data_IF_899959852181
#
_entry.id   IF_899959852181
#
_cell.length_a   1.000
_cell.length_b   1.000
_cell.length_c   1.000
_cell.angle_alpha   90.00
_cell.angle_beta   90.00
_cell.angle_gamma   90.00
#
_symmetry.space_group_name_H-M   'P 1'
#
loop_
_entity.id
_entity.type
_entity.pdbx_description
1 polymer ?
#
# COMPACT_ATOMS: atom_id res chain seq x y z
N UNK A 1 -45.63 5.15 -41.37
CA UNK A 1 -45.52 3.58 -41.50
C UNK A 1 -43.88 3.81 -42.22
N UNK A 2 -42.99 2.57 -41.57
CA UNK A 2 -41.84 2.51 -42.59
C UNK A 2 -40.60 3.24 -42.02
N UNK A 3 -39.77 3.08 -41.44
CA UNK A 3 -38.33 2.86 -40.94
C UNK A 3 -37.49 1.99 -41.31
N UNK A 4 -36.33 1.92 -41.46
CA UNK A 4 -35.05 2.45 -42.09
C UNK A 4 -34.04 1.83 -43.60
N UNK A 5 -32.98 2.18 -43.60
CA UNK A 5 -32.32 1.11 -44.14
C UNK A 5 -30.57 2.03 -43.88
N UNK A 6 -29.45 0.98 -43.30
CA UNK A 6 -28.45 0.99 -43.40
C UNK A 6 -27.24 2.03 -44.34
N UNK A 7 -25.94 2.75 -43.86
CA UNK A 7 -24.62 2.92 -44.73
C UNK A 7 -23.75 2.47 -43.58
N UNK A 8 -22.89 2.08 -43.81
CA UNK A 8 -22.10 1.59 -43.50
C UNK A 8 -20.55 2.51 -43.70
N UNK A 9 -19.29 2.66 -42.31
CA UNK A 9 -19.02 3.02 -42.52
C UNK A 9 -17.57 2.24 -43.37
N UNK A 10 -16.56 2.95 -44.31
CA UNK A 10 -15.43 2.55 -44.47
C UNK A 10 -14.16 3.00 -43.93
N UNK A 11 -12.85 2.18 -43.90
CA UNK A 11 -11.69 2.63 -43.62
C UNK A 11 -11.00 2.32 -44.40
N UNK A 12 -10.47 3.72 -44.69
CA UNK A 12 -8.95 3.77 -45.19
C UNK A 12 -8.08 3.94 -44.60
N UNK A 13 -7.09 3.28 -44.93
CA UNK A 13 -5.79 2.69 -44.62
C UNK A 13 -4.89 3.96 -45.64
N UNK A 14 -3.82 4.97 -44.85
CA UNK A 14 -2.57 5.42 -45.04
C UNK A 14 -1.49 4.25 -44.86
N UNK A 15 -0.60 4.08 -45.07
CA UNK A 15 0.84 3.87 -44.68
C UNK A 15 1.52 4.67 -46.18
N UNK A 16 2.49 5.83 -45.30
CA UNK A 16 3.74 6.26 -45.65
C UNK A 16 5.07 6.71 -44.91
N UNK A 17 6.12 5.61 -44.94
CA UNK A 17 7.62 5.62 -44.63
C UNK A 17 8.18 6.61 -44.14
N UNK A 18 8.86 6.19 -42.90
CA UNK A 18 10.23 6.51 -42.52
C UNK A 18 10.92 7.79 -41.94
N UNK A 19 11.10 7.81 -40.66
CA UNK A 19 12.41 8.21 -40.35
C UNK A 19 12.87 8.38 -38.92
N UNK A 20 14.08 7.76 -38.53
CA UNK A 20 14.17 7.18 -37.15
C UNK A 20 14.97 8.42 -36.75
N UNK A 21 13.54 8.97 -35.57
CA UNK A 21 14.25 10.00 -34.44
C UNK A 21 12.70 9.76 -33.11
N UNK A 22 12.17 8.89 -32.05
CA UNK A 22 11.04 9.50 -31.90
C UNK A 22 10.60 7.95 -31.02
N UNK A 23 11.30 7.75 -29.79
CA UNK A 23 11.18 7.42 -28.59
C UNK A 23 11.51 8.15 -27.83
N UNK A 24 10.47 8.50 -27.40
CA UNK A 24 9.70 9.63 -25.95
C UNK A 24 8.53 9.70 -26.46
N UNK A 25 7.91 9.19 -26.59
CA UNK A 25 6.29 10.47 -26.35
C UNK A 25 5.03 9.57 -26.32
N UNK A 26 4.83 8.55 -25.41
CA UNK A 26 3.90 8.46 -24.49
C UNK A 26 2.78 9.61 -24.08
N UNK A 27 1.83 9.81 -25.10
CA UNK A 27 1.00 11.22 -24.55
C UNK A 27 0.23 11.01 -23.51
N UNK A 28 0.23 12.08 -22.73
CA UNK A 28 0.05 12.28 -21.14
C UNK A 28 -1.60 12.19 -22.01
N UNK A 29 -2.15 12.27 -22.88
CA UNK A 29 -3.87 11.75 -23.36
C UNK A 29 -4.10 10.07 -22.90
N UNK A 30 -3.17 9.40 -22.93
CA UNK A 30 -3.50 8.09 -23.17
C UNK A 30 -4.21 7.48 -22.00
N UNK A 31 -3.77 8.33 -20.31
CA UNK A 31 -3.53 7.56 -19.54
C UNK A 31 -4.75 7.68 -18.56
N UNK A 32 -5.73 8.66 -19.41
CA UNK A 32 -7.19 8.90 -18.51
C UNK A 32 -8.51 7.68 -19.06
N UNK A 33 -8.16 7.17 -19.98
CA UNK A 33 -9.39 6.55 -21.66
C UNK A 33 -9.72 5.23 -20.81
N UNK A 34 -8.72 4.35 -20.26
CA UNK A 34 -8.48 3.04 -19.69
C UNK A 34 -9.90 2.50 -18.55
N UNK A 35 -9.70 3.92 -17.74
CA UNK A 35 -10.78 3.15 -16.48
C UNK A 35 -11.73 2.94 -16.28
N UNK A 36 -13.33 3.77 -17.59
CA UNK A 36 -13.98 3.95 -17.34
C UNK A 36 -15.34 3.06 -17.33
N UNK A 37 -15.14 1.65 -17.95
CA UNK A 37 -15.76 0.63 -18.48
C UNK A 37 -16.14 -0.55 -17.14
N UNK A 38 -16.78 -0.65 -16.35
CA UNK A 38 -17.34 -1.81 -15.89
C UNK A 38 -18.29 -1.77 -14.97
N UNK A 39 -19.60 -2.31 -15.13
CA UNK A 39 -20.83 -2.85 -14.57
C UNK A 39 -21.35 -2.20 -12.89
N UNK A 40 -22.31 -1.94 -13.45
CA UNK A 40 -23.66 -1.78 -11.86
C UNK A 40 -24.39 -3.29 -11.95
N UNK A 41 -24.16 -3.76 -10.54
CA UNK A 41 -25.78 -4.23 -10.28
C UNK A 41 -25.79 -4.39 -8.92
N UNK A 42 -27.44 -4.48 -8.59
CA UNK A 42 -28.10 -3.90 -7.79
C UNK A 42 -27.65 -4.52 -6.66
N UNK A 43 -28.25 -3.96 -5.44
CA UNK A 43 -28.45 -5.00 -3.95
C UNK A 43 -29.94 -5.36 -3.25
N UNK A 44 -30.20 -6.44 -2.90
CA UNK A 44 -31.01 -6.91 -1.89
C UNK A 44 -30.91 -6.81 -0.52
N UNK A 45 -31.56 -5.82 0.40
CA UNK A 45 -31.26 -5.98 1.65
C UNK A 45 -32.15 -7.38 2.07
N UNK A 46 -31.67 -7.87 3.08
CA UNK A 46 -32.10 -9.06 3.81
C UNK A 46 -31.53 -8.37 5.84
N UNK A 47 -32.88 -8.09 6.52
CA UNK A 47 -33.26 -7.67 7.89
C UNK A 47 -32.49 -8.85 8.76
N UNK A 48 -32.32 -8.69 9.59
CA UNK A 48 -31.99 -9.49 10.51
C UNK A 48 -31.72 -9.21 12.29
N UNK A 49 -32.59 -9.34 13.18
CA UNK A 49 -33.14 -8.52 13.81
C UNK A 49 -32.88 -8.50 15.35
N UNK A 50 -31.18 -8.69 15.21
CA UNK A 50 -30.30 -8.63 16.43
C UNK A 50 -29.39 -7.53 16.58
N UNK A 51 -28.67 -7.10 15.40
CA UNK A 51 -27.53 -6.10 15.20
C UNK A 51 -27.79 -5.36 14.05
N UNK A 52 -27.82 -4.19 13.95
CA UNK A 52 -27.81 -3.33 13.22
C UNK A 52 -27.85 -3.63 11.67
N UNK A 53 -27.88 -3.12 10.61
CA UNK A 53 -28.18 -3.55 9.48
C UNK A 53 -26.45 -4.16 8.84
N UNK A 54 -26.07 -5.02 8.98
CA UNK A 54 -24.09 -5.19 7.70
C UNK A 54 -24.95 -5.31 6.50
N UNK A 55 -24.52 -4.30 6.03
CA UNK A 55 -24.74 -3.53 4.56
C UNK A 55 -23.45 -4.77 4.01
N UNK A 56 -23.97 -6.06 3.41
CA UNK A 56 -22.89 -6.98 2.99
C UNK A 56 -23.64 -7.23 1.42
N UNK A 57 -22.40 -5.93 0.61
CA UNK A 57 -23.04 -6.06 -0.28
C UNK A 57 -22.30 -7.00 -1.04
N UNK A 58 -23.42 -7.48 -1.94
CA UNK A 58 -23.25 -8.46 -2.57
C UNK A 58 -21.89 -8.95 -3.62
N UNK A 59 -21.05 -9.49 -3.32
CA UNK A 59 -19.76 -10.10 -4.90
C UNK A 59 -18.61 -8.76 -4.68
N UNK A 60 -18.27 -8.09 -3.59
CA UNK A 60 -16.64 -7.76 -4.12
C UNK A 60 -15.33 -8.63 -3.51
N UNK A 61 -14.76 -9.25 -4.35
CA UNK A 61 -13.78 -10.42 -4.44
C UNK A 61 -13.02 -9.21 -3.45
N UNK A 62 -12.34 -10.32 -2.87
CA UNK A 62 -10.88 -9.66 -1.81
C UNK A 62 -9.77 -9.64 -3.05
N UNK A 63 -9.00 -8.75 -2.80
CA UNK A 63 -8.11 -8.12 -4.26
C UNK A 63 -7.22 -9.90 -4.29
N UNK A 64 -7.03 -10.45 -5.64
CA UNK A 64 -6.92 -11.86 -5.84
C UNK A 64 -5.68 -11.74 -5.89
N UNK A 65 -5.18 -10.77 -5.96
CA UNK A 65 -3.79 -10.46 -6.10
C UNK A 65 -2.92 -9.12 -5.64
N UNK A 66 -1.84 -8.90 -4.08
CA UNK A 66 -1.17 -7.80 -4.10
C UNK A 66 -0.38 -7.48 -5.03
N UNK A 67 0.24 -6.28 -5.56
CA UNK A 67 1.24 -6.22 -6.62
C UNK A 67 2.19 -6.36 -5.24
N UNK A 68 3.65 -7.11 -5.56
CA UNK A 68 5.05 -6.89 -4.90
C UNK A 68 5.18 -5.86 -4.04
N UNK A 69 4.86 -5.90 -3.08
CA UNK A 69 5.20 -4.87 -1.82
C UNK A 69 6.89 -4.44 -1.03
N UNK A 70 7.24 -5.79 -1.56
CA UNK A 70 8.70 -5.01 -1.15
C UNK A 70 9.32 -4.74 -1.97
N UNK A 71 8.78 -4.79 -3.57
CA UNK A 71 9.31 -3.69 -4.21
C UNK A 71 9.64 -1.93 -4.30
N UNK A 72 10.43 -1.40 -4.33
CA UNK A 72 10.12 0.06 -4.24
C UNK A 72 11.42 0.62 -5.24
N UNK A 73 11.33 1.60 -6.27
CA UNK A 73 9.92 2.35 -6.06
C UNK A 73 8.93 1.42 -6.72
N UNK A 74 7.80 1.80 -6.32
CA UNK A 74 6.09 1.37 -7.33
C UNK A 74 6.37 1.85 -8.69
N UNK A 75 6.20 0.69 -9.39
CA UNK A 75 5.72 1.62 -11.15
C UNK A 75 4.74 2.02 -11.10
N UNK A 76 4.88 2.95 -12.67
CA UNK A 76 2.74 3.52 -12.26
C UNK A 76 2.07 2.59 -12.27
N UNK A 77 2.26 1.32 -12.84
CA UNK A 77 1.13 0.91 -13.07
C UNK A 77 0.74 -0.21 -11.96
N UNK A 78 1.33 -0.35 -10.37
CA UNK A 78 1.41 -0.86 -9.13
C UNK A 78 0.83 0.33 -8.39
N UNK A 79 1.04 1.33 -8.96
CA UNK A 79 1.10 2.41 -8.14
C UNK A 79 -0.67 3.04 -8.40
N UNK A 80 -1.18 2.84 -9.45
CA UNK A 80 -2.42 2.70 -10.23
C UNK A 80 -3.40 1.93 -9.74
N UNK A 81 -2.74 0.85 -9.37
CA UNK A 81 -3.54 -0.47 -9.11
C UNK A 81 -3.74 -0.35 -7.33
N UNK A 82 -3.13 0.62 -6.75
CA UNK A 82 -3.25 0.71 -5.31
C UNK A 82 -4.35 2.13 -5.55
N UNK A 83 -4.11 2.66 -6.03
CA UNK A 83 -5.14 4.10 -6.12
C UNK A 83 -6.71 3.98 -6.70
N UNK A 84 -6.71 2.54 -7.77
CA UNK A 84 -8.21 1.94 -8.02
C UNK A 84 -8.64 1.20 -6.57
N UNK A 85 -8.02 0.52 -5.65
CA UNK A 85 -8.08 -0.03 -4.80
C UNK A 85 -8.82 1.06 -3.58
N UNK A 86 -8.14 2.20 -3.35
CA UNK A 86 -8.82 3.30 -2.76
C UNK A 86 -10.20 3.36 -3.08
N UNK A 87 -9.92 4.35 -4.27
CA UNK A 87 -11.30 5.04 -4.81
C UNK A 87 -12.45 3.89 -4.97
N UNK A 88 -12.36 2.89 -5.45
CA UNK A 88 -13.38 1.61 -5.05
C UNK A 88 -14.15 1.56 -3.81
N UNK A 89 -13.08 1.62 -2.69
CA UNK A 89 -13.68 1.12 -1.63
C UNK A 89 -14.39 2.41 -1.30
N UNK A 90 -14.31 3.58 -1.65
CA UNK A 90 -14.73 4.95 -0.64
C UNK A 90 -15.74 4.94 -1.38
N UNK A 91 -15.89 4.75 -2.47
CA UNK A 91 -17.14 4.85 -3.83
C UNK A 91 -18.34 3.52 -3.11
N UNK A 92 -17.60 2.44 -2.94
CA UNK A 92 -18.43 1.74 -2.19
C UNK A 92 -19.00 2.10 -1.45
N UNK A 93 -18.05 2.62 -0.33
CA UNK A 93 -18.67 3.34 1.30
C UNK A 93 -19.60 4.17 1.05
N UNK A 94 -19.36 5.28 0.18
CA UNK A 94 -20.22 6.03 0.29
C UNK A 94 -21.42 6.03 -0.49
N UNK A 95 -21.60 5.22 -1.56
CA UNK A 95 -23.10 4.27 -1.75
C UNK A 95 -23.99 3.76 -1.30
N UNK A 96 -23.34 3.29 -0.57
CA UNK A 96 -23.89 2.39 1.08
C UNK A 96 -24.03 2.85 2.59
N UNK A 97 -23.29 3.81 2.51
CA UNK A 97 -23.21 4.20 4.00
C UNK A 97 -23.46 5.86 4.13
N UNK A 98 -24.41 6.37 5.02
CA UNK A 98 -24.55 7.54 5.38
C UNK A 98 -23.63 8.11 6.19
N UNK A 99 -22.95 7.48 7.04
CA UNK A 99 -21.53 8.28 7.93
C UNK A 99 -20.59 8.95 7.20
N UNK A 100 -20.63 10.25 7.49
CA UNK A 100 -19.89 11.30 6.55
C UNK A 100 -18.39 11.24 7.05
N UNK A 101 -17.81 10.63 8.84
CA UNK A 101 -16.54 10.50 8.98
C UNK A 101 -15.77 9.41 8.94
N UNK A 102 -14.79 9.46 7.51
CA UNK A 102 -14.05 8.46 6.87
C UNK A 102 -12.84 8.63 6.87
N UNK A 103 -11.66 7.29 7.07
CA UNK A 103 -10.70 7.45 7.01
C UNK A 103 -10.00 6.63 5.71
N UNK A 104 -8.91 6.59 5.49
CA UNK A 104 -8.09 5.73 4.31
C UNK A 104 -6.82 5.85 4.85
N UNK A 105 -6.41 4.64 5.07
CA UNK A 105 -4.83 4.44 5.55
C UNK A 105 -3.51 3.41 4.41
N UNK A 106 -3.27 3.72 3.80
CA UNK A 106 -2.44 3.59 3.22
C UNK A 106 -0.72 3.75 3.01
N UNK A 107 -0.02 2.88 4.20
CA UNK A 107 0.85 2.81 4.62
C UNK A 107 2.20 1.80 4.07
N UNK A 108 2.09 1.68 2.70
CA UNK A 108 3.35 1.03 1.64
C UNK A 108 4.61 1.85 2.04
N UNK A 109 5.67 1.10 1.97
CA UNK A 109 6.86 1.74 1.90
C UNK A 109 6.74 3.28 1.57
N UNK A 110 6.32 3.34 0.31
CA UNK A 110 6.51 4.70 -0.69
C UNK A 110 5.89 6.01 0.14
N UNK A 111 4.74 5.49 0.78
CA UNK A 111 3.69 6.13 0.94
C UNK A 111 3.61 6.36 2.98
N UNK A 112 4.52 5.59 3.17
CA UNK A 112 5.15 5.67 4.72
C UNK A 112 5.94 7.55 5.20
N UNK A 113 5.26 8.17 5.74
CA UNK A 113 6.05 9.37 6.18
C UNK A 113 7.19 8.36 7.33
N UNK A 114 7.44 7.34 7.97
CA UNK A 114 7.36 7.45 9.10
C UNK A 114 9.37 6.34 8.37
N UNK A 115 8.84 5.78 7.27
CA UNK A 115 10.31 5.58 6.67
C UNK A 115 10.93 6.62 5.80
N UNK A 116 12.17 6.50 5.38
CA UNK A 116 12.76 7.70 4.63
C UNK A 116 12.68 7.46 3.86
N UNK A 117 11.73 7.13 2.84
CA UNK A 117 11.24 6.82 1.46
C UNK A 117 9.67 6.98 0.97
N UNK A 118 9.47 8.76 0.87
CA UNK A 118 8.08 8.96 0.83
C UNK A 118 7.88 9.67 -0.42
N UNK A 119 7.63 9.08 -1.29
CA UNK A 119 6.97 9.90 -2.82
C UNK A 119 5.61 10.07 -2.46
N UNK A 120 6.06 11.89 -2.51
CA UNK A 120 4.90 12.75 -2.07
C UNK A 120 4.32 13.00 -3.62
N UNK A 121 5.03 12.33 -5.12
CA UNK A 121 3.79 12.11 -6.37
C UNK A 121 3.05 11.00 -6.09
N UNK A 122 3.46 9.82 -5.39
CA UNK A 122 2.44 8.83 -5.27
C UNK A 122 1.39 9.40 -4.79
N UNK A 123 1.35 10.06 -3.27
CA UNK A 123 0.44 10.97 -2.66
C UNK A 123 -0.95 11.50 -3.49
N UNK A 124 0.10 12.26 -4.35
CA UNK A 124 -1.00 13.37 -4.85
C UNK A 124 -1.64 12.96 -6.11
N UNK A 125 -0.98 11.41 -6.91
CA UNK A 125 -1.77 10.65 -8.02
C UNK A 125 -2.81 10.32 -7.11
N UNK A 126 -3.02 9.72 -5.56
CA UNK A 126 -4.29 9.44 -4.76
C UNK A 126 -4.95 10.64 -4.41
N UNK A 127 -4.79 11.33 -4.37
CA UNK A 127 -5.50 13.09 -3.80
C UNK A 127 -6.38 12.93 -5.23
N UNK A 128 -5.81 13.00 -6.35
CA UNK A 128 -6.34 13.10 -7.30
C UNK A 128 -7.13 11.96 -8.64
N UNK A 129 -7.06 11.33 -7.67
CA UNK A 129 -8.13 9.95 -8.35
C UNK A 129 -9.13 10.09 -7.35
N UNK A 130 -8.93 10.56 -5.63
CA UNK A 130 -10.47 10.73 -5.04
C UNK A 130 -10.99 12.15 -5.33
N UNK A 131 -10.25 12.95 -5.53
CA UNK A 131 -10.52 14.56 -6.07
C UNK A 131 -11.90 13.87 -7.47
N UNK A 132 -11.07 13.24 -8.65
CA UNK A 132 -11.59 12.99 -9.44
C UNK A 132 -13.29 11.97 -9.13
N UNK A 133 -12.99 11.04 -8.47
CA UNK A 133 -14.44 10.14 -8.05
C UNK A 133 -15.09 11.42 -7.58
N UNK A 134 -15.34 12.21 -6.34
CA UNK A 134 -16.39 12.95 -6.12
C UNK A 134 -16.81 14.06 -7.13
N UNK A 135 -15.93 14.65 -7.64
CA UNK A 135 -16.80 15.91 -8.69
C UNK A 135 -17.17 15.49 -9.99
N UNK A 136 -16.29 14.35 -10.95
CA UNK A 136 -16.77 13.35 -11.91
C UNK A 136 -18.06 12.31 -11.62
N UNK A 137 -18.04 11.70 -11.11
CA UNK A 137 -19.09 11.02 -10.71
C UNK A 137 -20.19 11.71 -9.46
N UNK A 138 -19.56 12.03 -9.05
CA UNK A 138 -21.05 12.67 -7.96
C UNK A 138 -20.91 14.40 -8.37
N UNK A 139 -20.48 14.96 -8.93
CA UNK A 139 -20.85 16.03 -8.94
C UNK A 139 -20.48 17.24 -8.18
N UNK A 140 -19.81 17.01 -7.05
CA UNK A 140 -19.41 17.26 -5.61
C UNK A 140 -18.62 18.48 -5.63
N UNK A 141 -18.38 19.90 -5.49
CA UNK A 141 -17.07 20.58 -5.14
C UNK A 141 -16.42 20.04 -3.49
N UNK A 142 -15.46 19.78 -4.04
CA UNK A 142 -14.28 19.16 -3.47
C UNK A 142 -13.40 20.42 -2.51
N UNK A 143 -13.19 19.70 -1.32
CA UNK A 143 -11.84 20.89 -0.42
C UNK A 143 -10.67 19.80 -0.40
N UNK A 144 -9.87 20.08 -0.88
CA UNK A 144 -8.55 19.73 -0.18
C UNK A 144 -7.98 20.51 0.38
N UNK A 145 -7.86 19.82 1.53
CA UNK A 145 -7.28 20.68 2.90
C UNK A 145 -5.60 20.04 3.40
N UNK A 146 -4.88 20.86 3.70
CA UNK A 146 -3.63 20.28 3.92
C UNK A 146 -3.03 21.17 5.58
N UNK A 147 -2.57 20.82 6.42
CA UNK A 147 -2.09 21.44 7.29
C UNK A 147 -1.27 22.33 7.42
N UNK A 148 -1.66 23.87 7.79
CA UNK A 148 -0.55 24.55 7.68
C UNK A 148 0.29 25.06 8.49
N UNK A 149 1.30 25.56 8.61
CA UNK A 149 2.25 26.17 9.28
C UNK A 149 1.82 26.67 10.52
N UNK A 150 2.30 25.92 11.82
CA UNK A 150 0.83 26.16 12.66
C UNK A 150 1.98 27.85 13.76
N UNK A 151 1.31 28.94 14.11
CA UNK A 151 2.09 29.91 14.83
C UNK A 151 2.95 29.76 15.68
N UNK A 152 3.42 28.60 16.34
CA UNK A 152 3.85 28.09 17.35
C UNK A 152 4.86 26.93 16.86
N UNK A 153 5.01 26.39 16.09
CA UNK A 153 5.58 25.06 15.58
C UNK A 153 6.01 24.78 14.33
N UNK A 154 7.51 24.33 13.93
CA UNK A 154 7.44 23.90 12.88
C UNK A 154 6.79 22.87 12.33
N UNK A 155 6.42 22.74 10.77
CA UNK A 155 5.70 21.68 10.32
C UNK A 155 5.89 19.98 10.20
N UNK A 156 5.65 19.32 10.80
CA UNK A 156 5.87 17.68 10.54
C UNK A 156 6.25 17.66 9.17
N UNK A 157 7.52 16.82 9.06
CA UNK A 157 8.65 16.03 7.62
C UNK A 157 7.10 15.85 6.74
N UNK A 158 5.93 15.16 7.11
CA UNK A 158 5.11 14.32 6.89
C UNK A 158 4.41 15.01 5.65
N UNK A 159 4.33 16.63 6.09
CA UNK A 159 3.07 17.65 6.22
C UNK A 159 4.45 18.55 5.52
N UNK A 160 5.45 19.02 5.58
CA UNK A 160 6.13 20.21 5.29
C UNK A 160 6.33 19.93 4.11
N UNK A 161 5.92 21.42 3.18
CA UNK A 161 5.89 21.87 1.84
C UNK A 161 4.63 21.09 0.60
N UNK A 162 4.07 19.79 0.94
CA UNK A 162 3.15 19.55 1.01
C UNK A 162 2.29 20.72 -0.02
N UNK A 163 1.62 21.58 1.08
CA UNK A 163 0.75 22.42 0.37
C UNK A 163 1.10 23.04 -0.71
N UNK A 164 2.82 23.83 -0.43
CA UNK A 164 3.43 24.26 -2.06
C UNK A 164 3.14 22.99 -2.78
N UNK A 165 3.70 21.98 -2.69
CA UNK A 165 3.40 20.74 -4.21
C UNK A 165 2.14 20.33 -4.40
N UNK A 166 1.32 20.64 -3.33
CA UNK A 166 0.08 20.26 -4.31
C UNK A 166 -0.43 21.58 -4.47
N UNK A 167 -0.26 22.81 -4.29
CA UNK A 167 -0.68 24.01 -5.33
C UNK A 167 0.07 24.09 -6.48
N UNK A 168 1.40 23.77 -6.39
CA UNK A 168 2.50 24.26 -7.54
C UNK A 168 1.54 23.23 -9.23
N UNK A 169 1.71 21.38 -8.43
CA UNK A 169 1.11 20.56 -9.06
C UNK A 169 -0.46 20.67 -9.88
N UNK A 170 -1.61 21.36 -8.90
CA UNK A 170 -2.95 21.57 -9.31
C UNK A 170 -2.58 22.86 -10.10
N UNK A 171 -1.70 24.01 -10.08
CA UNK A 171 -1.79 25.06 -11.38
C UNK A 171 -1.42 24.28 -12.65
N UNK A 172 -0.36 23.49 -12.90
CA UNK A 172 -0.15 22.90 -13.57
C UNK A 172 -1.46 21.56 -14.57
N UNK A 173 -1.58 21.05 -12.87
CA UNK A 173 -2.66 19.76 -13.53
C UNK A 173 -4.26 21.04 -14.08
N UNK A 174 -4.34 22.02 -13.55
CA UNK A 174 -6.29 22.40 -13.71
C UNK A 174 -5.79 23.03 -15.36
N UNK A 175 -4.40 23.40 -16.03
CA UNK A 175 -4.69 23.16 -17.41
C UNK A 175 -4.89 22.43 -18.47
N UNK A 176 -4.76 21.14 -18.10
CA UNK A 176 -5.08 19.98 -18.69
C UNK A 176 -6.33 19.17 -18.42
N UNK A 177 -7.12 19.63 -17.42
CA UNK A 177 -8.10 19.20 -16.83
C UNK A 177 -9.48 19.25 -17.52
N UNK A 178 -10.71 19.12 -17.59
CA UNK A 178 -12.05 19.20 -17.84
C UNK A 178 -12.69 20.33 -16.87
N UNK A 179 -13.73 21.23 -17.67
CA UNK A 179 -13.76 22.81 -17.17
C UNK A 179 -14.76 22.40 -15.53
N UNK A 180 -15.09 20.88 -15.20
CA UNK A 180 -15.66 20.71 -14.13
C UNK A 180 -14.83 20.59 -12.74
N UNK A 181 -13.68 19.76 -13.24
CA UNK A 181 -12.62 19.87 -12.21
C UNK A 181 -11.77 21.19 -11.94
N UNK A 182 -11.65 22.12 -12.81
CA UNK A 182 -11.64 23.13 -12.74
C UNK A 182 -11.94 24.30 -11.78
N UNK A 183 -13.41 23.92 -11.37
CA UNK A 183 -14.47 24.64 -10.92
C UNK A 183 -14.66 24.38 -9.71
N UNK A 184 -14.98 22.96 -9.35
CA UNK A 184 -15.01 22.57 -8.30
C UNK A 184 -13.76 21.74 -7.19
N UNK A 185 -12.92 21.70 -7.59
CA UNK A 185 -11.61 21.17 -7.08
C UNK A 185 -11.00 22.53 -5.90
N UNK A 186 -10.71 22.96 -5.24
CA UNK A 186 -10.31 23.76 -4.32
C UNK A 186 -9.16 23.21 -3.61
N UNK A 187 -8.40 24.09 -3.59
CA UNK A 187 -7.22 23.87 -1.98
C UNK A 187 -7.02 24.84 -0.91
N UNK A 188 -6.81 24.72 0.07
CA UNK A 188 -6.52 25.23 1.32
C UNK A 188 -5.81 24.90 2.19
N UNK A 189 -5.85 25.81 3.55
CA UNK A 189 -4.97 25.14 4.39
C UNK A 189 -6.40 24.86 5.69
N UNK A 190 -5.74 23.99 6.38
CA UNK A 190 -6.89 24.02 8.11
C UNK A 190 -7.18 25.41 8.60
N UNK A 191 -6.25 26.45 8.67
CA UNK A 191 -6.77 27.60 9.32
C UNK A 191 -7.51 27.97 8.25
N UNK A 192 -7.63 28.41 6.90
CA UNK A 192 -8.26 28.86 6.06
C UNK A 192 -9.86 28.61 5.89
N UNK A 193 -9.92 27.20 6.02
CA UNK A 193 -11.31 26.56 6.34
C UNK A 193 -11.78 27.04 7.86
N UNK A 194 -10.87 26.70 8.99
CA UNK A 194 -11.81 27.01 10.07
C UNK A 194 -12.49 29.16 9.92
N UNK A 195 -11.22 29.86 9.33
CA UNK A 195 -11.64 31.03 9.39
C UNK A 195 -12.88 31.35 7.94
N UNK A 196 -13.11 30.69 7.25
CA UNK A 196 -13.46 31.38 6.24
C UNK A 196 -14.78 30.01 5.93
N UNK A 197 -16.10 30.48 5.55
CA UNK A 197 -17.54 29.87 5.36
C UNK A 197 -16.67 29.34 3.64
N UNK A 198 -16.71 27.61 3.68
CA UNK A 198 -16.55 27.94 2.21
C UNK A 198 -17.79 26.56 2.25
N UNK A 199 -18.51 27.03 0.72
CA UNK A 199 -19.51 26.04 0.58
C UNK A 199 -18.95 25.09 -0.19
N UNK A 200 -19.04 23.82 0.31
CA UNK A 200 -18.32 22.76 -0.15
C UNK A 200 -18.88 21.62 0.10
N UNK A 201 -19.28 20.27 -0.28
CA UNK A 201 -19.67 19.13 -0.67
C UNK A 201 -18.87 18.12 0.12
N UNK A 202 -17.67 17.86 -0.21
CA UNK A 202 -16.87 17.32 0.42
C UNK A 202 -15.25 17.91 0.48
N UNK A 203 -14.79 17.09 2.06
CA UNK A 203 -13.78 17.01 2.41
C UNK A 203 -12.33 16.00 2.37
N UNK A 204 -11.35 16.76 1.47
CA UNK A 204 -10.33 15.50 1.74
C UNK A 204 -9.05 16.33 2.99
N UNK A 205 -8.70 15.88 3.88
CA UNK A 205 -7.68 16.05 4.29
C UNK A 205 -6.34 15.22 4.52
N UNK A 206 -5.24 16.06 4.19
CA UNK A 206 -3.74 14.75 3.63
C UNK A 206 -2.95 14.82 4.49
N UNK A 207 -3.28 13.69 4.84
CA UNK A 207 -2.06 13.28 6.29
C UNK A 207 -1.93 14.13 7.09
N UNK A 208 -3.19 13.99 8.05
CA UNK A 208 -3.21 15.21 8.74
C UNK A 208 -1.99 14.72 10.10
N UNK A 209 -0.88 15.59 10.85
CA UNK A 209 -0.17 15.62 11.85
C UNK A 209 -0.03 15.46 12.54
N UNK A 210 -0.37 15.12 14.04
CA UNK A 210 0.39 15.61 14.69
C UNK A 210 2.19 16.91 15.12
N UNK A 211 1.83 17.66 15.58
CA UNK A 211 3.21 18.46 16.20
C UNK A 211 3.46 18.89 17.53
N UNK A 212 4.72 18.57 18.13
CA UNK A 212 4.98 18.72 19.67
C UNK A 212 4.61 19.99 20.40
N UNK A 213 3.92 21.10 19.43
CA UNK A 213 3.44 22.54 20.78
C UNK A 213 1.96 22.91 19.62
N UNK A 214 1.69 21.82 18.71
CA UNK A 214 0.19 22.21 18.46
C UNK A 214 -0.85 21.02 18.42
N UNK A 215 -1.59 19.98 19.10
CA UNK A 215 -1.90 19.11 18.81
C UNK A 215 -3.22 19.48 17.38
N UNK A 216 -3.13 19.00 16.09
CA UNK A 216 -4.34 19.14 15.40
C UNK A 216 -5.25 18.89 15.09
N UNK A 217 -5.41 17.70 16.28
CA UNK A 217 -6.61 17.38 16.81
C UNK A 217 -7.94 18.18 16.79
N UNK A 218 -7.18 18.96 17.47
CA UNK A 218 -8.73 20.84 18.12
C UNK A 218 -9.31 21.00 16.98
N UNK A 219 -8.16 21.45 15.42
CA UNK A 219 -8.68 22.02 14.56
C UNK A 219 -9.34 21.00 13.53
N UNK A 220 -9.01 19.68 13.52
CA UNK A 220 -9.99 18.96 12.87
C UNK A 220 -11.53 18.73 13.79
N UNK A 221 -11.11 18.41 14.94
CA UNK A 221 -12.18 18.69 15.63
C UNK A 221 -13.77 19.46 15.30
N UNK A 222 -12.99 21.23 15.30
CA UNK A 222 -13.53 21.81 14.44
C UNK A 222 -14.03 22.16 13.29
N UNK A 223 -13.18 21.67 12.63
CA UNK A 223 -13.68 21.20 11.33
C UNK A 223 -14.36 20.52 11.33
N UNK A 224 -15.18 19.40 11.94
CA UNK A 224 -15.76 17.93 12.21
C UNK A 224 -17.55 18.56 12.11
N UNK A 225 -17.34 19.72 13.49
CA UNK A 225 -18.36 20.61 14.14
C UNK A 225 -18.77 21.67 13.24
N UNK A 226 -17.78 22.06 12.57
CA UNK A 226 -18.59 23.40 11.20
C UNK A 226 -18.96 23.03 10.14
N UNK A 227 -18.38 22.11 9.67
CA UNK A 227 -19.10 20.77 8.27
C UNK A 227 -19.69 20.00 8.80
N UNK A 228 -20.60 19.46 9.79
CA UNK A 228 -20.95 18.38 10.28
C UNK A 228 -21.88 17.74 9.19
N UNK A 229 -22.51 18.60 8.19
CA UNK A 229 -22.99 18.19 7.18
C UNK A 229 -22.05 17.62 5.72
N UNK A 230 -21.41 17.88 5.74
CA UNK A 230 -20.16 17.50 4.12
C UNK A 230 -19.66 16.72 5.07
N UNK A 231 -19.24 15.09 3.72
CA UNK A 231 -18.34 14.24 4.15
C UNK A 231 -16.91 14.89 4.55
N UNK A 232 -16.05 14.14 4.96
CA UNK A 232 -14.57 14.46 5.36
C UNK A 232 -13.95 13.21 5.98
N UNK A 233 -13.21 12.98 4.48
CA UNK A 233 -12.14 11.79 4.11
C UNK A 233 -10.94 12.11 4.56
N UNK A 234 -10.30 11.49 5.75
CA UNK A 234 -8.71 11.65 6.61
C UNK A 234 -8.01 10.75 5.12
N UNK A 235 -6.71 11.29 4.65
CA UNK A 235 -5.74 10.19 4.34
C UNK A 235 -4.67 10.16 5.24
N UNK A 236 -4.00 8.86 5.59
CA UNK A 236 -3.20 8.85 6.35
C UNK A 236 -2.89 9.50 7.12
N UNK A 237 -3.80 9.77 7.94
CA UNK A 237 -3.75 10.34 9.03
C UNK A 237 -3.23 9.56 10.92
N UNK A 238 -2.09 10.69 10.89
CA UNK A 238 -1.10 10.41 11.90
C UNK A 238 -0.89 11.31 13.11
N UNK A 239 -2.40 10.52 14.28
CA UNK A 239 -2.35 11.45 15.40
C UNK A 239 -1.86 11.30 16.27
N UNK A 240 -0.47 9.61 16.15
CA UNK A 240 0.03 9.10 17.20
C UNK A 240 0.97 10.37 18.32
N UNK A 241 1.55 9.55 18.92
CA UNK A 241 2.31 10.98 20.18
C UNK A 241 3.51 10.63 19.20
N UNK A 242 3.79 12.55 19.23
CA UNK A 242 5.27 12.62 19.12
C UNK A 242 6.65 12.82 19.87
N UNK A 243 7.52 12.37 19.83
CA UNK A 243 8.27 12.63 21.02
C UNK A 243 8.90 13.77 20.85
N UNK A 244 9.41 14.28 22.32
CA UNK A 244 9.82 16.12 22.53
C UNK A 244 10.95 15.62 21.96
N UNK A 245 11.71 16.67 21.74
CA UNK A 245 13.22 17.11 21.75
C UNK A 245 13.77 16.20 23.36
N UNK A 246 13.37 16.48 23.96
CA UNK A 246 13.41 16.46 25.26
C UNK A 246 13.20 14.54 25.72
N UNK A 247 12.87 13.30 24.74
CA UNK A 247 12.36 12.07 24.96
C UNK A 247 11.54 12.14 25.20
N UNK A 248 10.38 13.04 25.98
CA UNK A 248 9.42 13.18 26.78
C UNK A 248 7.89 12.97 25.73
N UNK A 249 7.46 11.64 25.64
CA UNK A 249 6.32 11.85 25.03
C UNK A 249 5.08 12.14 25.38
N UNK A 250 4.48 12.84 24.23
CA UNK A 250 2.85 13.69 24.35
C UNK A 250 1.83 12.83 25.20
N UNK A 251 1.83 12.48 26.43
CA UNK A 251 0.67 11.40 26.87
C UNK A 251 -0.45 12.72 27.36
N UNK A 252 -0.42 13.53 27.04
CA UNK A 252 -1.19 14.59 27.30
C UNK A 252 -2.41 14.81 26.07
N UNK A 253 -3.73 14.09 26.00
CA UNK A 253 -4.82 14.24 25.29
C UNK A 253 -4.43 12.84 24.48
N UNK A 254 -3.68 11.87 24.80
CA UNK A 254 -3.39 10.93 23.74
C UNK A 254 -4.89 10.18 23.43
N UNK A 255 -5.51 9.77 24.64
CA UNK A 255 -7.27 9.35 24.66
C UNK A 255 -7.98 10.07 23.80
N UNK A 256 -8.31 11.44 24.14
CA UNK A 256 -8.86 12.24 22.89
C UNK A 256 -8.51 12.13 21.73
N UNK A 257 -7.05 12.10 21.40
CA UNK A 257 -6.59 12.02 20.08
C UNK A 257 -7.02 10.15 19.41
N UNK A 258 -7.32 9.46 19.86
CA UNK A 258 -7.55 7.89 19.91
C UNK A 258 -9.00 8.12 19.73
N UNK A 259 -10.07 8.38 20.81
CA UNK A 259 -11.12 8.84 20.55
C UNK A 259 -11.58 9.15 19.52
N UNK A 260 -11.31 10.51 18.61
CA UNK A 260 -11.14 11.22 17.93
C UNK A 260 -11.26 10.36 16.46
N UNK A 261 -10.44 9.48 15.98
CA UNK A 261 -9.99 8.61 15.25
C UNK A 261 -10.74 8.00 15.24
N UNK A 262 -11.20 7.11 16.45
CA UNK A 262 -12.33 6.38 16.40
C UNK A 262 -13.77 6.59 16.05
N UNK A 263 -14.05 7.95 15.60
CA UNK A 263 -14.89 8.35 14.87
C UNK A 263 -15.38 8.24 13.72
N UNK A 264 -13.95 8.24 13.13
CA UNK A 264 -13.62 7.74 11.32
C UNK A 264 -13.73 6.54 11.14
N UNK A 265 -14.56 6.30 10.06
CA UNK A 265 -14.76 5.14 10.16
C UNK A 265 -13.68 4.36 8.99
N UNK A 266 -12.71 3.33 9.05
CA UNK A 266 -12.00 2.71 8.38
C UNK A 266 -12.55 2.08 7.10
N UNK A 267 -12.82 2.64 6.08
CA UNK A 267 -12.86 2.34 4.69
C UNK A 267 -11.71 1.83 4.02
N UNK A 268 -10.56 2.38 3.73
CA UNK A 268 -9.78 1.56 3.38
C UNK A 268 -8.14 1.16 4.41
N UNK A 269 -7.86 0.13 4.85
CA UNK A 269 -7.22 0.52 5.38
C UNK A 269 -5.84 -0.93 4.89
N UNK A 270 -4.53 -0.48 4.65
CA UNK A 270 -3.28 -1.16 4.22
C UNK A 270 -2.09 -0.71 4.87
N UNK A 271 -1.56 -1.34 5.51
CA UNK A 271 0.13 -1.65 6.20
C UNK A 271 0.75 -2.94 6.11
N UNK A 272 1.81 -3.00 6.09
CA UNK A 272 2.54 -3.64 5.82
C UNK A 272 3.48 -4.09 7.61
N UNK A 273 3.09 -5.08 7.68
CA UNK A 273 3.59 -5.51 8.84
C UNK A 273 4.74 -6.32 8.91
N UNK A 274 6.18 -5.69 9.93
CA UNK A 274 7.40 -5.90 9.46
C UNK A 274 7.61 -6.66 10.73
N UNK A 275 8.56 -8.04 10.36
CA UNK A 275 9.50 -8.79 11.55
C UNK A 275 10.23 -7.76 12.59
N UNK A 276 10.10 -8.26 13.55
CA UNK A 276 11.09 -7.65 14.41
C UNK A 276 12.47 -7.98 14.53
N UNK A 277 13.42 -7.17 14.04
CA UNK A 277 15.18 -7.38 13.91
C UNK A 277 15.61 -6.97 13.13
N UNK A 278 16.38 -7.51 12.41
CA UNK A 278 17.30 -6.42 10.96
C UNK A 278 16.67 -6.60 9.84
N UNK A 279 17.13 -4.83 9.47
CA UNK A 279 16.23 -4.52 7.90
C UNK A 279 14.91 -4.50 8.07
N UNK A 280 14.02 -4.53 8.69
CA UNK A 280 12.54 -4.54 8.46
C UNK A 280 12.32 -5.71 7.38
N UNK A 281 12.02 -6.98 7.61
CA UNK A 281 11.37 -7.72 6.50
C UNK A 281 9.77 -8.02 6.46
N UNK A 282 9.05 -7.32 5.72
CA UNK A 282 7.45 -7.42 5.12
C UNK A 282 7.33 -9.04 5.88
N UNK A 283 6.53 -9.22 6.61
CA UNK A 283 5.99 -10.69 7.38
C UNK A 283 4.58 -10.52 6.86
N UNK A 284 3.78 -9.81 6.41
CA UNK A 284 2.34 -9.81 6.05
C UNK A 284 1.69 -8.90 6.03
N UNK A 285 0.86 -8.19 5.75
CA UNK A 285 0.17 -6.99 5.94
C UNK A 285 -1.48 -7.34 6.25
N UNK A 286 -1.94 -6.18 7.03
CA UNK A 286 -2.90 -6.04 7.37
C UNK A 286 -3.67 -5.16 6.32
N UNK A 287 -5.05 -5.81 6.03
CA UNK A 287 -6.18 -4.97 4.78
C UNK A 287 -7.34 -4.90 5.53
N UNK A 288 -7.78 -3.67 5.26
CA UNK A 288 -9.70 -3.85 5.38
C UNK A 288 -9.95 -2.83 3.98
N UNK A 289 -10.13 -3.05 3.13
CA UNK A 289 -11.36 -2.80 2.19
C UNK A 289 -12.54 -2.62 2.13
N UNK A 290 -13.61 -1.77 2.39
CA UNK A 290 -15.17 -2.12 2.54
C UNK A 290 -15.63 -2.51 1.31
N UNK A 291 -16.34 -3.42 1.69
CA UNK A 291 -16.95 -4.00 2.50
C UNK A 291 -16.44 -4.60 3.07
N UNK A 292 -15.40 -5.71 2.69
CA UNK A 292 -14.82 -7.07 3.03
C UNK A 292 -14.28 -7.05 4.56
N UNK A 293 -14.25 -7.54 5.60
CA UNK A 293 -13.82 -7.50 6.87
C UNK A 293 -12.72 -7.21 6.69
N UNK A 294 -11.94 -7.06 8.28
CA UNK A 294 -10.71 -6.88 8.25
C UNK A 294 -10.01 -8.10 7.67
N UNK A 295 -8.95 -8.23 7.23
CA UNK A 295 -7.78 -9.38 6.93
C UNK A 295 -6.37 -9.31 6.97
N UNK A 296 -5.79 -10.73 7.68
CA UNK A 296 -4.45 -10.74 7.74
C UNK A 296 -4.00 -11.43 7.32
N UNK A 297 -3.17 -10.98 6.68
CA UNK A 297 -2.14 -11.79 5.32
C UNK A 297 -0.86 -12.24 5.70
N UNK A 298 -0.55 -13.04 5.29
CA UNK A 298 1.26 -13.87 5.80
C UNK A 298 1.85 -13.80 4.14
N UNK A 299 2.89 -12.79 4.09
CA UNK A 299 3.75 -13.06 3.23
C UNK A 299 4.37 -14.84 3.01
N UNK A 300 4.66 -14.84 1.94
CA UNK A 300 5.28 -16.04 1.48
C UNK A 300 6.27 -15.98 0.29
N UNK A 301 7.19 -16.35 -0.03
CA UNK A 301 8.06 -16.69 -1.22
C UNK A 301 7.62 -17.91 -2.00
N UNK A 302 7.26 -18.10 -3.13
CA UNK A 302 7.58 -19.09 -3.87
C UNK A 302 8.44 -19.75 -4.41
N UNK A 303 8.61 -21.09 -5.16
CA UNK A 303 10.28 -21.90 -5.47
C UNK A 303 10.99 -20.52 -6.54
N UNK A 304 9.90 -19.98 -7.17
CA UNK A 304 10.69 -18.65 -7.59
C UNK A 304 11.09 -16.88 -7.06
N UNK A 305 10.93 -17.14 -5.90
CA UNK A 305 11.25 -16.00 -5.09
C UNK A 305 9.75 -15.10 -5.46
N UNK A 306 8.68 -15.15 -6.02
CA UNK A 306 8.35 -14.28 -6.05
C UNK A 306 7.55 -14.15 -4.57
N UNK A 307 6.95 -13.08 -4.40
CA UNK A 307 6.44 -12.87 -2.92
C UNK A 307 4.81 -13.01 -3.78
N UNK A 308 4.55 -14.02 -2.70
CA UNK A 308 2.58 -14.81 -1.86
C UNK A 308 2.22 -13.85 -1.15
N UNK A 309 0.65 -14.07 -1.07
CA UNK A 309 0.24 -13.35 0.04
C UNK A 309 -1.10 -14.68 0.68
N UNK A 310 -0.81 -15.28 1.67
CA UNK A 310 -1.61 -16.10 2.15
C UNK A 310 -2.62 -15.61 3.21
N UNK A 311 -3.57 -15.55 2.98
CA UNK A 311 -4.96 -15.20 4.46
C UNK A 311 -4.69 -15.95 5.11
N UNK A 312 -4.29 -15.30 6.46
CA UNK A 312 -4.69 -16.11 7.78
C UNK A 312 -5.88 -16.09 8.72
N UNK A 313 -6.45 -14.85 8.76
CA UNK A 313 -7.50 -14.43 9.25
C UNK A 313 -8.60 -13.52 9.09
N UNK A 314 -9.41 -13.86 8.98
CA UNK A 314 -10.49 -12.57 8.81
C UNK A 314 -10.87 -12.03 10.24
N UNK A 315 -10.99 -10.69 10.32
CA UNK A 315 -11.63 -10.36 12.03
C UNK A 315 -12.81 -9.45 11.50
N UNK A 316 -13.63 -9.13 12.36
CA UNK A 316 -14.91 -8.04 12.21
C UNK A 316 -14.52 -6.89 12.56
N UNK A 317 -13.14 -7.17 13.67
CA UNK A 317 -12.75 -5.35 13.80
C UNK A 317 -10.99 -5.43 13.87
N UNK A 318 -10.54 -4.30 13.98
CA UNK A 318 -9.19 -4.25 13.87
C UNK A 318 -8.74 -5.39 14.62
N UNK A 319 -7.78 -6.01 14.52
CA UNK A 319 -6.65 -7.05 14.96
C UNK A 319 -6.00 -6.00 15.97
N UNK A 320 -5.83 -6.22 17.45
CA UNK A 320 -4.76 -5.69 18.44
C UNK A 320 -2.99 -6.84 17.71
N UNK A 321 -1.97 -5.64 18.49
CA UNK A 321 -0.82 -6.59 18.54
C UNK A 321 -0.98 -7.62 18.57
N UNK A 322 -1.42 -7.88 20.15
CA UNK A 322 -1.67 -9.46 20.65
C UNK A 322 -1.86 -10.46 19.62
N UNK A 323 -3.13 -10.07 19.14
CA UNK A 323 -3.53 -11.46 18.34
C UNK A 323 -3.21 -11.31 16.79
N UNK A 324 -2.39 -10.52 16.68
CA UNK A 324 -1.53 -10.25 15.42
C UNK A 324 -0.09 -11.17 15.62
N UNK A 325 0.26 -10.93 16.85
CA UNK A 325 1.46 -11.97 17.31
C UNK A 325 1.04 -13.26 17.44
N UNK A 326 -0.32 -13.55 17.78
CA UNK A 326 0.11 -15.01 17.86
C UNK A 326 -0.75 -15.60 16.67
N UNK A 327 -1.49 -14.85 15.83
CA UNK A 327 -1.85 -15.46 14.23
C UNK A 327 -0.42 -15.42 13.75
N UNK A 328 0.84 -14.74 13.32
CA UNK A 328 2.19 -15.14 12.88
C UNK A 328 2.36 -16.17 13.21
N UNK A 329 2.17 -16.47 14.88
CA UNK A 329 3.47 -17.78 15.69
C UNK A 329 2.44 -18.65 14.91
N UNK A 330 1.24 -19.26 15.50
CA UNK A 330 0.57 -20.12 14.79
C UNK A 330 0.47 -20.61 13.23
N UNK A 331 1.29 -19.91 12.81
CA UNK A 331 0.53 -20.33 11.01
C UNK A 331 2.42 -20.73 10.67
N UNK A 332 3.49 -20.53 11.49
CA UNK A 332 4.63 -21.06 11.69
C UNK A 332 3.83 -23.01 11.46
N UNK A 333 4.03 -23.42 10.74
CA UNK A 333 4.26 -25.00 11.22
C UNK A 333 4.97 -25.73 11.87
N UNK A 334 4.98 -26.05 13.31
CA UNK A 334 5.36 -27.02 14.36
C UNK A 334 5.37 -28.29 13.09
N UNK A 335 6.60 -28.88 12.33
CA UNK A 335 6.64 -29.74 11.31
C UNK A 335 5.99 -30.99 12.23
N UNK A 336 4.41 -31.17 12.23
CA UNK A 336 3.85 -32.46 13.15
C UNK A 336 4.27 -33.48 12.35
N UNK A 337 4.76 -34.34 12.88
CA UNK A 337 5.42 -35.48 12.53
C UNK A 337 4.15 -36.43 12.93
N UNK A 338 3.14 -36.69 11.29
CA UNK A 338 2.26 -37.41 12.24
C UNK A 338 2.48 -38.55 12.26
N UNK A 339 2.95 -39.48 13.41
CA UNK A 339 2.88 -40.78 13.93
C UNK A 339 1.77 -41.20 13.58
N UNK A 340 1.86 -41.79 12.30
CA UNK A 340 0.57 -43.18 12.13
C UNK A 340 1.55 -43.86 12.30
N UNK A 341 1.07 -44.63 13.69
CA UNK A 341 1.61 -45.73 13.78
C UNK A 341 0.72 -46.63 12.78
N UNK A 342 1.52 -47.61 11.80
CA UNK A 342 1.01 -48.94 11.63
C UNK A 342 2.18 -49.36 10.95
N UNK A 343 2.64 -50.12 11.79
CA UNK A 343 2.84 -51.97 11.67
C UNK A 343 3.34 -52.03 10.26
N UNK A 344 4.65 -52.32 9.30
CA UNK A 344 5.13 -53.47 8.98
C UNK A 344 6.25 -53.02 9.32
N UNK A 345 7.31 -53.90 9.79
CA UNK A 345 8.57 -54.31 8.84
C UNK A 345 8.95 -55.04 7.96
N UNK A 346 9.77 -54.80 7.28
CA UNK A 346 11.06 -55.50 6.99
C UNK A 346 11.80 -54.73 5.26
N UNK A 347 13.39 -54.48 5.26
CA UNK A 347 13.96 -54.65 4.91
C UNK A 347 14.08 -53.41 3.71
N UNK A 348 15.56 -52.34 4.94
CA UNK A 348 16.50 -52.62 3.88
C UNK A 348 17.68 -51.12 4.49
N UNK A 349 18.71 -51.54 4.74
CA UNK A 349 20.00 -50.75 5.19
C UNK A 349 20.97 -51.73 4.50
N UNK A 350 21.20 -51.72 3.19
CA UNK A 350 22.41 -51.75 2.42
C UNK A 350 23.22 -50.94 1.46
N UNK A 351 22.29 -49.78 0.85
CA UNK A 351 23.01 -49.23 0.14
C UNK A 351 23.74 -47.93 0.45
N UNK A 352 23.44 -48.06 1.98
CA UNK A 352 24.03 -46.46 2.90
C UNK A 352 25.69 -46.97 3.13
N UNK A 353 25.83 -47.56 3.38
CA UNK A 353 27.01 -48.42 4.07
C UNK A 353 28.12 -48.68 2.40
N UNK A 354 27.42 -48.81 1.50
CA UNK A 354 28.35 -49.28 0.27
C UNK A 354 29.08 -48.27 -0.42
N UNK A 355 28.12 -46.62 -0.64
CA UNK A 355 28.46 -45.51 -1.01
C UNK A 355 29.92 -45.05 0.11
N UNK A 356 29.83 -45.05 1.51
CA UNK A 356 30.69 -44.68 2.70
C UNK A 356 31.59 -45.63 2.23
N UNK A 357 31.93 -46.80 2.34
CA UNK A 357 33.51 -47.29 1.74
C UNK A 357 34.27 -47.03 0.35
N UNK A 358 33.35 -47.12 -0.28
CA UNK A 358 33.75 -46.40 -1.80
C UNK A 358 34.51 -44.70 -1.91
N UNK A 359 33.96 -43.99 -0.80
CA UNK A 359 34.42 -42.75 -0.54
C UNK A 359 35.57 -42.86 -0.11
N UNK A 360 36.04 -43.76 0.91
CA UNK A 360 36.52 -43.79 2.06
C UNK A 360 38.17 -44.34 0.76
N UNK A 361 38.09 -45.70 -0.08
CA UNK A 361 38.63 -46.13 -0.92
C UNK A 361 39.08 -45.53 -1.89
N UNK A 362 38.64 -44.04 -2.38
CA UNK A 362 38.45 -42.88 -3.11
C UNK A 362 39.59 -42.45 -2.65
N UNK A 363 39.72 -41.48 -1.05
CA UNK A 363 40.30 -40.79 -0.24
C UNK A 363 41.90 -41.64 -0.20
N UNK A 364 41.66 -42.85 -0.22
CA UNK A 364 43.14 -43.89 0.33
C UNK A 364 43.93 -43.92 -0.83
N UNK A 365 42.99 -43.86 -2.23
CA UNK A 365 43.99 -43.80 -3.54
C UNK A 365 44.82 -42.55 -4.14
N UNK A 366 43.66 -41.56 -3.92
CA UNK A 366 44.44 -40.20 -3.54
C UNK A 366 45.92 -40.07 -2.83
N UNK A 367 45.38 -39.96 -1.43
CA UNK A 367 46.74 -40.09 -0.81
C UNK A 367 47.81 -41.23 -1.12
N UNK A 368 47.73 -41.67 -1.84
CA UNK A 368 48.91 -42.66 -2.36
C UNK A 368 49.31 -42.46 -3.40
N UNK A 369 48.89 -41.57 -4.33
CA UNK A 369 49.05 -40.82 -6.00
C UNK A 369 49.95 -39.21 -5.49
N UNK A 370 49.38 -38.46 -4.63
CA UNK A 370 50.12 -37.49 -3.89
C UNK A 370 51.20 -37.33 -3.25
N UNK A 371 51.72 -38.65 -2.50
CA UNK A 371 53.11 -39.17 -1.64
C UNK A 371 54.06 -39.09 -3.12
N UNK A 372 53.64 -40.04 -3.98
CA UNK A 372 54.44 -40.56 -5.00
C UNK A 372 55.08 -39.48 -5.84
N UNK A 373 54.27 -38.17 -6.14
CA UNK A 373 54.65 -36.85 -7.48
C UNK A 373 55.67 -36.33 -6.33
N UNK A 374 55.35 -36.36 -4.99
CA UNK A 374 56.70 -34.88 -4.59
C UNK A 374 57.76 -35.33 -3.84
N UNK A 375 58.54 -36.16 -4.07
CA UNK A 375 59.65 -37.08 -3.80
C UNK A 375 60.66 -36.75 -4.72
N UNK A 376 60.00 -36.49 -6.09
CA UNK A 376 61.04 -35.89 -7.44
C UNK A 376 60.87 -34.65 -7.88
N UNK A 377 61.33 -33.71 -7.01
CA UNK A 377 61.37 -32.21 -7.65
C UNK A 377 61.30 -30.79 -6.31
N UNK A 378 62.81 -31.46 -5.73
CA UNK A 378 63.59 -30.65 -5.16
C UNK A 378 65.31 -30.90 -4.87
N UNK A 379 65.61 -30.20 -6.07
CA UNK A 379 67.00 -29.88 -6.18
C UNK A 379 67.35 -28.37 -6.85
N UNK A 380 67.84 -27.56 -6.09
CA UNK A 380 67.93 -26.32 -6.75
C UNK A 380 69.41 -26.27 -7.35
N UNK A 381 70.16 -25.99 -8.06
CA UNK A 381 71.68 -25.39 -8.29
C UNK A 381 71.76 -23.98 -7.72
N UNK A 382 72.93 -23.92 -7.46
CA UNK A 382 73.26 -22.85 -6.32
C UNK A 382 73.49 -21.37 -6.99
N UNK A 383 72.78 -20.48 -6.94
CA UNK A 383 73.22 -19.13 -7.43
C UNK A 383 74.76 -18.64 -6.83
N UNK A 384 75.53 -18.47 -7.61
CA UNK A 384 76.58 -17.72 -7.30
C UNK A 384 76.29 -16.10 -7.45
N UNK A 385 76.54 -15.34 -6.05
CA UNK A 385 76.90 -13.73 -6.08
C UNK A 385 78.10 -13.69 -7.28
N UNK A 386 77.75 -12.74 -7.49
CA UNK A 386 78.84 -11.23 -8.23
C UNK A 386 78.52 -10.00 -8.28
N UNK A 387 79.38 -9.33 -7.08
CA UNK A 387 79.29 -7.98 -7.48
C UNK A 387 80.61 -7.50 -8.58
N UNK A 388 79.86 -6.66 -9.34
CA UNK A 388 81.20 -5.33 -9.05
C UNK A 388 79.76 -4.30 -10.38
#
# INVERSE_FOLDING_TARGET
>A
MTSPSSSSCDCVAFFGNASWNGLLSISKKDIWRQSIDRRTTACSCIRNQKYGPLCIASSVKAPTVLPHMSRYPKSLQEQQYYIDLVVEAVQSYDNSCSNLKKSVTLLLPDLNPELDIYDRRFLLRLVWGLATLCVLEKQQRVRLVVQGPSESGGLPLAVAGLFRYLNEDYQISRESWNGKLQTHVSISTLEECLTQNVNQDYFIVITPTNAVSTPITEQLIQLTQKYNNSPILLINPSLKDVPSTDGVMQVRGRKERMEFLETFEDVFYLRPLYKTGTLYPIQGLLLRKYPLPWQVWKMDYDELQQEHYLLLEECPHKPDRSMLTTLFKSSIPHSTTISNKNTTEEARPVLLFLSFALLLLFFLILRNHMTKTFLLSFWPPALKFRCK
#
